data_IF_091995176905
#
_entry.id   IF_091995176905
#
_cell.length_a   1.000
_cell.length_b   1.000
_cell.length_c   1.000
_cell.angle_alpha   90.00
_cell.angle_beta   90.00
_cell.angle_gamma   90.00
#
_symmetry.space_group_name_H-M   'P 1'
#
loop_
_entity.id
_entity.type
_entity.pdbx_description
1 polymer ?
#
# COMPACT_ATOMS: atom_id res chain seq x y z
N UNK A 1 57.13 7.70 0.47
CA UNK A 1 55.66 6.95 0.15
C UNK A 1 55.33 5.79 -0.42
N UNK A 2 56.36 4.74 -0.39
CA UNK A 2 56.80 3.39 -0.67
C UNK A 2 56.17 2.80 1.01
N UNK A 3 56.63 3.64 1.68
CA UNK A 3 56.42 2.67 3.29
C UNK A 3 55.18 2.85 3.83
N UNK A 4 54.07 3.80 3.79
CA UNK A 4 53.12 4.26 4.00
C UNK A 4 52.06 3.20 3.14
N UNK A 5 52.63 3.58 1.51
CA UNK A 5 51.59 2.40 1.00
C UNK A 5 51.53 0.56 1.42
N UNK A 6 52.72 0.34 1.62
CA UNK A 6 53.22 -1.21 2.44
C UNK A 6 51.98 -1.78 3.37
N UNK A 7 52.36 0.00 4.15
CA UNK A 7 51.27 -0.29 5.77
C UNK A 7 49.86 -0.22 5.31
N UNK A 8 49.34 0.11 4.10
CA UNK A 8 47.68 0.26 3.77
C UNK A 8 47.80 -0.63 2.90
N UNK A 9 48.47 -1.60 2.25
CA UNK A 9 48.29 -2.97 1.85
C UNK A 9 48.12 -3.57 2.29
N UNK A 10 49.26 -4.12 3.41
CA UNK A 10 49.26 -5.02 4.86
C UNK A 10 47.55 -5.03 5.77
N UNK A 11 47.31 -3.87 5.94
CA UNK A 11 46.41 -3.76 6.09
C UNK A 11 44.62 -3.81 5.72
N UNK A 12 44.82 -3.75 4.77
CA UNK A 12 43.74 -4.52 3.93
C UNK A 12 44.12 -6.01 3.29
N UNK A 13 45.26 -6.69 3.35
CA UNK A 13 45.40 -7.73 3.60
C UNK A 13 44.74 -8.61 4.32
N UNK A 14 44.83 -7.46 6.10
CA UNK A 14 44.67 -8.45 7.02
C UNK A 14 43.24 -8.22 6.81
N UNK A 15 42.53 -7.30 6.68
CA UNK A 15 41.30 -7.33 6.46
C UNK A 15 40.58 -8.60 5.33
N UNK A 16 40.92 -8.59 4.30
CA UNK A 16 40.67 -9.78 4.05
C UNK A 16 40.82 -11.09 4.05
N UNK A 17 41.78 -11.45 4.83
CA UNK A 17 42.06 -12.33 5.44
C UNK A 17 41.28 -12.73 6.77
N UNK A 18 40.58 -11.55 7.54
CA UNK A 18 40.29 -12.05 8.70
C UNK A 18 38.49 -11.88 7.97
N UNK A 19 38.15 -11.51 6.75
CA UNK A 19 36.65 -11.55 6.18
C UNK A 19 36.94 -13.23 5.81
N UNK A 20 38.07 -13.72 5.13
CA UNK A 20 37.90 -15.21 4.77
C UNK A 20 37.85 -15.97 5.95
N UNK A 21 38.65 -15.63 6.73
CA UNK A 21 39.04 -16.87 8.35
C UNK A 21 37.49 -16.61 8.78
N UNK A 22 36.78 -15.37 9.01
CA UNK A 22 35.65 -15.46 9.30
C UNK A 22 34.48 -16.60 8.38
N UNK A 23 34.65 -16.15 7.41
CA UNK A 23 33.67 -17.15 6.38
C UNK A 23 34.06 -18.65 6.27
N UNK A 24 35.36 -18.84 6.07
CA UNK A 24 35.90 -20.34 6.69
C UNK A 24 36.18 -20.71 8.31
N UNK A 25 35.74 -19.93 9.49
CA UNK A 25 35.42 -20.44 10.39
C UNK A 25 33.39 -20.63 10.50
N UNK A 26 32.50 -19.60 10.01
CA UNK A 26 31.17 -19.90 9.88
C UNK A 26 31.50 -21.32 9.05
N UNK A 27 32.09 -21.64 8.26
CA UNK A 27 31.95 -23.09 7.60
C UNK A 27 32.76 -23.54 8.24
N UNK A 28 33.51 -23.47 8.59
CA UNK A 28 34.22 -24.66 9.50
C UNK A 28 33.80 -24.99 10.62
N UNK A 29 33.45 -24.58 12.15
CA UNK A 29 33.22 -24.39 12.70
C UNK A 29 31.33 -25.64 12.98
N UNK A 30 30.83 -24.80 11.95
CA UNK A 30 29.74 -25.47 12.03
C UNK A 30 29.69 -27.64 10.97
N UNK A 31 31.25 -27.15 9.93
CA UNK A 31 31.12 -28.51 9.36
C UNK A 31 31.46 -29.64 10.53
N UNK A 32 32.23 -29.65 11.10
CA UNK A 32 32.73 -30.94 11.87
C UNK A 32 31.63 -31.34 13.18
N UNK A 33 30.98 -30.91 13.95
CA UNK A 33 30.22 -31.03 14.72
C UNK A 33 29.26 -31.91 14.15
N UNK A 34 28.83 -32.17 13.03
CA UNK A 34 27.85 -32.23 12.23
C UNK A 34 27.77 -33.84 12.05
N UNK A 35 29.48 -34.09 11.48
CA UNK A 35 29.24 -35.51 10.56
C UNK A 35 28.68 -36.70 11.70
N UNK A 36 28.48 -36.79 13.08
CA UNK A 36 28.39 -37.51 13.29
C UNK A 36 26.73 -37.63 14.49
N UNK A 37 25.88 -38.23 13.71
CA UNK A 37 24.84 -38.99 13.57
C UNK A 37 23.61 -38.53 12.84
N UNK A 38 23.92 -39.61 11.81
CA UNK A 38 22.50 -40.11 10.44
C UNK A 38 21.29 -39.43 10.87
N UNK A 39 21.17 -39.09 9.13
CA UNK A 39 19.68 -38.93 8.75
C UNK A 39 18.47 -38.94 9.74
N UNK A 40 17.44 -37.63 9.44
CA UNK A 40 16.62 -37.72 10.10
C UNK A 40 16.42 -37.03 11.67
N UNK A 41 17.65 -35.65 11.47
CA UNK A 41 17.95 -35.43 13.03
C UNK A 41 17.14 -33.66 13.34
N UNK A 42 16.34 -33.56 13.89
CA UNK A 42 15.20 -32.55 14.35
C UNK A 42 16.47 -31.28 13.87
N UNK A 43 17.76 -31.18 14.29
CA UNK A 43 19.13 -30.33 14.23
C UNK A 43 19.59 -30.19 12.91
N UNK A 44 19.36 -31.28 12.20
CA UNK A 44 19.55 -31.01 10.41
C UNK A 44 18.69 -29.96 10.19
N UNK A 45 17.11 -29.94 10.35
CA UNK A 45 15.89 -29.30 10.11
C UNK A 45 16.33 -28.01 10.48
N UNK A 46 16.88 -28.07 11.58
CA UNK A 46 16.76 -26.49 12.39
C UNK A 46 17.94 -25.59 11.41
N UNK A 47 18.94 -26.24 11.69
CA UNK A 47 20.29 -25.61 10.79
C UNK A 47 20.32 -25.21 9.36
N UNK A 48 18.84 -26.36 8.99
CA UNK A 48 19.13 -26.00 7.10
C UNK A 48 17.68 -24.67 7.20
N UNK A 49 16.94 -24.17 8.26
CA UNK A 49 15.92 -23.27 8.56
C UNK A 49 16.90 -22.24 9.03
N UNK A 50 17.98 -22.43 9.61
CA UNK A 50 18.84 -21.25 10.11
C UNK A 50 19.68 -20.62 8.95
N UNK A 51 20.06 -21.39 8.06
CA UNK A 51 21.10 -21.11 7.16
C UNK A 51 20.39 -20.31 6.42
N UNK A 52 19.43 -21.01 5.79
CA UNK A 52 18.23 -20.43 5.14
C UNK A 52 17.55 -18.47 5.74
N UNK A 53 17.79 -18.01 6.80
CA UNK A 53 17.55 -17.02 7.45
C UNK A 53 18.75 -16.32 7.18
N UNK A 54 20.12 -17.01 7.87
CA UNK A 54 20.84 -16.17 7.32
C UNK A 54 21.57 -15.58 6.60
N UNK A 55 21.22 -16.91 5.18
CA UNK A 55 21.38 -16.19 3.75
C UNK A 55 20.16 -15.48 2.99
N UNK A 56 19.35 -15.31 3.59
CA UNK A 56 18.21 -14.45 3.38
C UNK A 56 16.79 -15.07 2.19
N UNK A 57 17.20 -16.74 2.13
CA UNK A 57 16.68 -17.48 1.33
C UNK A 57 14.72 -17.84 2.11
N UNK A 58 14.11 -16.70 2.34
CA UNK A 58 12.45 -16.71 2.48
C UNK A 58 11.92 -17.79 2.14
N UNK A 59 12.24 -18.04 1.32
CA UNK A 59 11.60 -19.13 0.33
C UNK A 59 11.72 -20.50 0.64
N UNK A 60 13.20 -21.08 1.19
CA UNK A 60 13.38 -22.15 1.61
C UNK A 60 12.73 -22.29 3.17
N UNK A 61 12.88 -21.16 3.78
CA UNK A 61 12.36 -21.49 4.99
C UNK A 61 10.79 -21.37 4.98
N UNK A 62 10.24 -20.71 4.15
CA UNK A 62 8.31 -20.92 4.12
C UNK A 62 8.84 -22.78 3.90
N UNK A 63 9.07 -22.72 2.76
CA UNK A 63 8.63 -24.88 2.45
C UNK A 63 9.28 -25.25 3.65
N UNK A 64 9.84 -24.86 4.71
CA UNK A 64 10.26 -25.59 5.66
C UNK A 64 9.46 -25.93 6.85
N UNK A 65 8.18 -24.97 6.87
CA UNK A 65 7.06 -24.90 8.09
C UNK A 65 6.08 -26.09 8.08
N UNK A 66 5.62 -26.48 8.93
CA UNK A 66 4.48 -27.04 9.21
C UNK A 66 2.78 -26.74 9.19
N UNK A 67 2.82 -26.47 7.92
CA UNK A 67 1.64 -25.68 7.26
C UNK A 67 0.75 -26.09 7.45
N UNK A 68 -0.16 -26.72 8.66
CA UNK A 68 -1.83 -27.33 9.07
C UNK A 68 -3.01 -26.98 8.12
N UNK A 69 -3.65 -28.08 7.82
CA UNK A 69 -4.72 -28.02 7.16
C UNK A 69 -6.17 -26.61 7.48
N UNK A 70 -5.91 -25.41 6.60
CA UNK A 70 -6.55 -24.46 6.26
C UNK A 70 -6.48 -23.62 7.50
N UNK A 71 -5.12 -23.48 7.63
CA UNK A 71 -4.65 -22.34 8.16
C UNK A 71 -4.20 -21.39 7.09
N UNK A 72 -4.48 -20.10 7.44
CA UNK A 72 -4.01 -18.99 6.42
C UNK A 72 -2.90 -18.30 6.59
N UNK A 73 -1.51 -18.95 5.52
CA UNK A 73 0.02 -18.47 5.97
C UNK A 73 0.37 -17.94 4.78
N UNK A 74 -0.17 -16.68 4.17
CA UNK A 74 0.37 -15.69 3.32
C UNK A 74 2.02 -16.03 3.53
N UNK A 75 2.73 -16.26 1.88
CA UNK A 75 4.05 -16.56 2.01
C UNK A 75 4.47 -15.27 1.95
N UNK A 76 3.99 -14.32 1.46
CA UNK A 76 4.91 -12.78 0.81
C UNK A 76 4.66 -12.28 2.50
N UNK A 77 3.91 -12.19 3.40
CA UNK A 77 4.05 -12.04 4.98
C UNK A 77 5.04 -12.30 5.89
N UNK A 78 4.98 -14.06 5.40
CA UNK A 78 6.06 -14.75 5.93
C UNK A 78 7.01 -14.05 5.56
N UNK A 79 7.57 -14.28 4.40
CA UNK A 79 8.58 -13.54 4.39
C UNK A 79 8.91 -11.84 4.93
N UNK A 80 8.30 -11.11 4.50
CA UNK A 80 8.34 -9.40 5.01
C UNK A 80 8.44 -10.13 6.68
N UNK A 81 8.13 -10.84 7.67
CA UNK A 81 7.93 -10.82 9.07
C UNK A 81 9.89 -11.49 9.48
N UNK A 82 10.10 -12.33 8.32
CA UNK A 82 11.39 -13.17 8.66
C UNK A 82 12.80 -12.12 8.12
N UNK A 83 12.16 -11.38 7.19
CA UNK A 83 13.35 -10.53 6.63
C UNK A 83 13.23 -9.24 8.12
N UNK A 84 12.24 -8.72 8.14
CA UNK A 84 12.43 -7.58 8.90
C UNK A 84 13.13 -8.34 10.78
N UNK A 85 12.35 -9.29 10.84
CA UNK A 85 13.80 -10.43 11.83
C UNK A 85 15.12 -10.76 11.68
N UNK A 86 15.56 -10.52 10.54
CA UNK A 86 17.01 -10.70 9.84
C UNK A 86 17.62 -9.32 10.06
N UNK A 87 16.96 -8.20 9.46
CA UNK A 87 17.38 -6.79 9.32
C UNK A 87 17.51 -6.15 10.78
N UNK A 88 17.09 -6.70 11.78
CA UNK A 88 16.95 -6.14 12.96
C UNK A 88 17.67 -6.77 13.87
N UNK A 89 18.71 -7.94 13.19
CA UNK A 89 19.74 -8.76 14.08
C UNK A 89 21.30 -8.80 13.50
N UNK A 90 22.31 -8.31 14.18
CA UNK A 90 23.53 -8.15 13.75
C UNK A 90 23.96 -9.47 14.08
N UNK A 91 24.59 -10.75 13.51
CA UNK A 91 25.06 -12.09 13.79
C UNK A 91 26.28 -12.48 13.56
N UNK A 92 28.09 -12.14 14.30
CA UNK A 92 28.53 -12.27 13.78
C UNK A 92 28.88 -13.74 13.92
N UNK A 93 28.64 -14.77 15.34
CA UNK A 93 28.99 -15.85 15.81
C UNK A 93 27.70 -16.44 15.93
N UNK A 94 27.55 -17.73 15.93
CA UNK A 94 26.49 -18.63 16.82
C UNK A 94 26.56 -20.02 17.16
N UNK A 95 25.94 -20.55 18.13
CA UNK A 95 26.01 -22.02 18.91
C UNK A 95 25.10 -22.65 18.65
N UNK A 96 25.16 -23.74 17.58
CA UNK A 96 23.82 -24.48 17.85
C UNK A 96 23.77 -25.68 18.67
N UNK A 97 22.98 -25.65 19.62
CA UNK A 97 22.31 -26.05 20.96
C UNK A 97 22.00 -27.73 20.29
N UNK A 98 22.19 -28.63 21.31
CA UNK A 98 21.82 -29.92 21.38
C UNK A 98 19.71 -30.19 21.12
N UNK A 99 19.32 -30.68 20.37
CA UNK A 99 18.16 -30.77 20.53
C UNK A 99 17.29 -30.89 21.51
N UNK A 100 16.23 -30.41 22.58
CA UNK A 100 15.90 -30.75 23.66
C UNK A 100 14.00 -31.18 23.42
N UNK A 101 13.17 -31.96 24.28
CA UNK A 101 11.61 -31.84 23.80
C UNK A 101 10.99 -31.13 24.65
N UNK A 102 10.39 -30.10 24.45
CA UNK A 102 9.30 -29.32 25.22
C UNK A 102 7.81 -29.47 24.70
N UNK A 103 7.58 -29.47 25.48
CA UNK A 103 5.38 -29.89 25.15
C UNK A 103 5.65 -31.20 24.45
N UNK A 104 6.28 -32.11 24.15
CA UNK A 104 6.60 -32.91 23.01
C UNK A 104 6.36 -32.58 21.17
N UNK A 105 7.20 -31.59 21.35
CA UNK A 105 8.08 -31.27 20.80
C UNK A 105 9.64 -31.16 20.43
N UNK A 106 9.91 -31.27 19.43
CA UNK A 106 11.57 -30.62 19.63
C UNK A 106 12.15 -29.10 19.19
N UNK A 107 12.83 -28.53 20.22
CA UNK A 107 13.34 -27.24 20.41
C UNK A 107 14.74 -27.16 20.08
N UNK A 108 15.60 -26.56 18.93
CA UNK A 108 16.45 -26.23 18.98
C UNK A 108 16.79 -24.90 19.27
N UNK A 109 17.58 -24.51 20.36
CA UNK A 109 18.17 -23.09 20.29
C UNK A 109 19.87 -22.60 19.60
N UNK A 110 19.70 -21.90 18.91
CA UNK A 110 21.00 -21.19 18.39
C UNK A 110 20.79 -20.05 19.08
N UNK A 111 21.87 -19.52 19.90
CA UNK A 111 22.89 -18.90 20.37
C UNK A 111 23.40 -18.06 19.65
N UNK A 112 22.94 -16.76 19.15
CA UNK A 112 23.18 -16.00 18.42
C UNK A 112 24.24 -14.53 18.93
N UNK A 113 25.18 -14.27 18.72
CA UNK A 113 26.66 -13.00 19.43
C UNK A 113 26.79 -12.24 18.19
N UNK A 114 26.57 -10.97 18.42
CA UNK A 114 27.11 -10.09 18.32
C UNK A 114 28.45 -9.25 19.13
N UNK A 115 29.61 -9.25 18.27
CA UNK A 115 30.82 -9.17 18.73
C UNK A 115 31.03 -7.73 19.11
N UNK A 116 30.41 -7.17 18.21
CA UNK A 116 30.62 -5.63 18.33
C UNK A 116 29.88 -5.38 20.08
N UNK A 117 29.03 -6.02 20.28
CA UNK A 117 28.14 -5.19 21.90
C UNK A 117 28.34 -6.32 22.60
N UNK A 118 28.96 -7.29 22.25
CA UNK A 118 29.31 -8.60 23.50
C UNK A 118 27.81 -9.07 23.59
N UNK A 119 26.83 -9.37 23.01
CA UNK A 119 25.24 -9.19 23.32
C UNK A 119 24.84 -10.55 22.87
N UNK A 120 23.99 -11.74 23.36
CA UNK A 120 23.58 -12.97 22.86
C UNK A 120 22.18 -12.98 22.74
N UNK A 121 21.84 -13.18 21.81
CA UNK A 121 20.34 -13.35 21.84
C UNK A 121 20.06 -15.25 21.00
N UNK A 122 18.79 -15.26 21.95
CA UNK A 122 18.69 -17.14 21.71
C UNK A 122 17.22 -16.98 20.51
N UNK A 123 18.27 -17.73 19.30
CA UNK A 123 16.93 -17.98 18.37
C UNK A 123 16.41 -19.58 18.64
N UNK A 124 14.94 -19.98 18.76
CA UNK A 124 14.02 -20.86 18.96
C UNK A 124 13.53 -21.07 18.08
N UNK A 125 14.00 -22.42 17.55
CA UNK A 125 13.40 -23.42 16.50
C UNK A 125 12.59 -24.42 16.86
N UNK A 126 11.56 -24.45 16.82
CA UNK A 126 10.24 -25.39 17.30
C UNK A 126 9.94 -26.62 15.94
N UNK A 127 10.29 -27.76 16.13
CA UNK A 127 10.09 -28.45 15.31
C UNK A 127 8.66 -29.53 15.78
N UNK A 128 7.98 -30.43 14.87
CA UNK A 128 7.23 -30.73 14.75
C UNK A 128 7.62 -32.12 14.11
N UNK A 129 7.20 -33.32 14.58
CA UNK A 129 8.01 -34.67 14.04
C UNK A 129 6.91 -35.57 12.91
N UNK A 130 6.68 -35.48 11.79
CA UNK A 130 6.00 -36.35 11.26
C UNK A 130 6.62 -37.45 10.85
N UNK A 131 5.83 -38.63 10.32
CA UNK A 131 5.88 -40.26 10.49
C UNK A 131 5.20 -40.01 8.86
N UNK A 132 5.98 -40.43 7.98
CA UNK A 132 5.27 -40.49 6.35
C UNK A 132 5.42 -42.05 5.99
N UNK A 133 3.79 -42.72 6.58
CA UNK A 133 3.70 -44.44 5.85
C UNK A 133 3.80 -44.48 4.34
N UNK A 134 4.69 -45.22 4.00
CA UNK A 134 5.32 -46.58 4.11
C UNK A 134 7.09 -46.37 4.87
N UNK A 135 7.44 -44.39 4.64
CA UNK A 135 8.80 -44.78 5.05
C UNK A 135 9.24 -44.34 6.75
N UNK A 136 9.27 -45.72 7.27
CA UNK A 136 9.76 -45.21 8.69
C UNK A 136 10.89 -44.42 9.16
N UNK A 137 10.84 -43.32 8.48
CA UNK A 137 11.68 -42.24 8.62
C UNK A 137 10.91 -41.49 9.12
N UNK A 138 10.98 -40.24 9.99
CA UNK A 138 10.54 -39.24 10.63
C UNK A 138 10.99 -37.93 9.52
N UNK A 139 10.02 -37.37 8.99
CA UNK A 139 10.16 -36.06 8.70
C UNK A 139 10.59 -34.90 9.73
N UNK A 140 11.15 -33.61 9.37
CA UNK A 140 10.84 -32.56 10.92
C UNK A 140 10.41 -31.25 10.41
N UNK A 141 9.42 -30.29 10.80
CA UNK A 141 8.72 -29.39 9.82
C UNK A 141 8.79 -28.12 10.90
N UNK A 142 9.10 -26.89 10.56
CA UNK A 142 9.24 -25.76 11.47
C UNK A 142 7.85 -25.48 12.01
N UNK A 143 7.85 -25.74 13.21
CA UNK A 143 6.56 -25.13 14.10
C UNK A 143 6.19 -23.58 14.19
N UNK A 144 5.56 -22.64 14.08
CA UNK A 144 5.30 -21.14 13.99
C UNK A 144 4.33 -21.12 14.53
N UNK A 145 3.54 -22.05 15.21
CA UNK A 145 2.52 -21.51 16.00
C UNK A 145 2.20 -20.65 17.25
N UNK A 146 3.53 -20.28 17.61
CA UNK A 146 3.92 -19.09 18.40
C UNK A 146 3.40 -17.43 17.32
N UNK A 147 3.62 -17.46 16.25
CA UNK A 147 3.73 -16.56 15.29
C UNK A 147 2.33 -16.53 14.77
N UNK A 148 0.92 -17.37 15.09
CA UNK A 148 -0.33 -17.84 14.76
C UNK A 148 -1.56 -16.91 15.63
N UNK A 149 -2.24 -16.77 15.01
CA UNK A 149 -3.29 -16.40 16.00
C UNK A 149 -4.98 -17.21 15.40
N UNK A 150 -5.17 -17.60 16.49
CA UNK A 150 -6.35 -18.47 15.69
C UNK A 150 -7.73 -18.24 15.92
N UNK A 151 -8.47 -18.77 15.73
CA UNK A 151 -10.05 -18.31 15.21
C UNK A 151 -10.50 -16.26 15.03
N UNK A 152 -9.39 -16.27 13.92
CA UNK A 152 -9.86 -14.84 13.34
C UNK A 152 -11.08 -15.28 12.53
N UNK A 153 -12.31 -14.29 12.96
CA UNK A 153 -13.43 -13.70 12.31
C UNK A 153 -13.59 -12.64 11.53
N UNK A 154 -13.80 -12.55 10.36
CA UNK A 154 -13.55 -11.25 9.47
C UNK A 154 -15.83 -11.26 9.49
N UNK A 155 -16.28 -9.99 8.95
CA UNK A 155 -17.67 -9.56 9.16
C UNK A 155 -17.85 -9.11 7.64
N UNK A 156 -18.30 -9.35 6.87
CA UNK A 156 -18.60 -8.47 5.67
C UNK A 156 -19.97 -8.32 4.63
N UNK A 157 -20.37 -7.06 4.13
CA UNK A 157 -21.90 -6.79 4.17
C UNK A 157 -22.02 -8.04 2.57
N UNK A 158 -23.24 -9.02 2.90
CA UNK A 158 -23.10 -9.69 1.32
C UNK A 158 -22.74 -9.54 0.15
N UNK A 159 -22.01 -10.65 -0.75
CA UNK A 159 -21.68 -10.03 -2.08
C UNK A 159 -20.80 -8.98 -2.09
N UNK A 160 -20.07 -8.60 -1.41
CA UNK A 160 -19.03 -7.92 -0.97
C UNK A 160 -17.56 -9.00 -1.50
N UNK A 161 -16.49 -8.56 -2.23
CA UNK A 161 -15.28 -9.81 -1.57
C UNK A 161 -14.23 -9.19 -0.25
N UNK A 162 -13.53 -10.43 0.55
CA UNK A 162 -12.56 -9.84 0.83
C UNK A 162 -11.41 -9.74 0.47
N UNK A 163 -10.83 -9.23 1.05
CA UNK A 163 -9.33 -9.00 0.49
C UNK A 163 -8.95 -9.02 2.05
N UNK A 164 -7.13 -9.77 1.86
CA UNK A 164 -6.26 -9.31 3.04
C UNK A 164 -5.24 -8.82 2.68
N UNK A 165 -4.77 -7.74 2.75
CA UNK A 165 -3.23 -7.25 2.30
C UNK A 165 -3.52 -7.08 0.45
N UNK A 166 -4.43 -6.91 0.14
CA UNK A 166 -4.63 -7.06 -1.22
C UNK A 166 -4.70 -9.05 -1.94
N UNK A 167 -4.96 -9.51 -0.85
CA UNK A 167 -4.98 -10.75 -1.77
C UNK A 167 -6.51 -11.66 -1.05
N UNK A 168 -7.12 -11.58 -2.55
CA UNK A 168 -8.65 -12.20 -2.29
C UNK A 168 -8.70 -13.55 -1.54
N UNK A 169 -9.85 -13.45 -0.61
CA UNK A 169 -9.96 -14.14 -0.41
C UNK A 169 -10.81 -15.71 -0.22
N UNK A 170 -10.83 -16.81 -0.21
CA UNK A 170 -11.38 -18.01 -0.47
C UNK A 170 -11.83 -18.82 0.22
N UNK A 171 -13.03 -20.04 -0.01
CA UNK A 171 -13.04 -21.04 1.00
C UNK A 171 -12.21 -22.06 1.20
N UNK A 172 -10.73 -21.76 0.93
CA UNK A 172 -9.45 -22.87 0.39
C UNK A 172 -8.64 -21.78 1.86
N UNK A 173 -9.55 -20.34 2.11
CA UNK A 173 -8.23 -19.92 2.95
C UNK A 173 -9.29 -19.48 4.56
N UNK A 174 -10.40 -19.75 4.67
CA UNK A 174 -11.75 -19.76 5.53
C UNK A 174 -12.54 -20.07 5.69
N UNK A 175 -12.91 -20.65 6.83
CA UNK A 175 -14.58 -21.05 6.52
C UNK A 175 -15.41 -19.86 6.37
N UNK A 176 -16.30 -19.91 5.26
CA UNK A 176 -17.53 -19.34 4.50
C UNK A 176 -18.73 -19.51 5.21
N UNK A 177 -19.63 -18.67 5.75
CA UNK A 177 -20.80 -18.45 5.97
C UNK A 177 -21.59 -17.26 5.73
N UNK A 178 -22.84 -17.58 5.39
CA UNK A 178 -23.60 -16.42 5.27
C UNK A 178 -25.10 -16.27 6.23
N UNK A 179 -25.16 -15.42 6.48
CA UNK A 179 -26.42 -14.94 7.76
C UNK A 179 -26.73 -13.46 8.21
N UNK A 180 -28.25 -13.11 8.18
CA UNK A 180 -28.96 -12.23 7.72
C UNK A 180 -27.83 -10.87 6.95
N UNK A 181 -28.46 -11.42 5.44
CA UNK A 181 -27.11 -10.74 4.61
C UNK A 181 -25.31 -9.82 5.34
N UNK A 182 -25.12 -10.97 5.67
CA UNK A 182 -23.51 -10.74 6.20
C UNK A 182 -22.41 -12.39 6.02
N UNK A 183 -21.74 -12.04 5.30
CA UNK A 183 -21.04 -12.78 4.68
C UNK A 183 -19.84 -13.23 5.74
N UNK A 184 -19.25 -14.34 6.54
CA UNK A 184 -18.61 -14.53 8.16
C UNK A 184 -17.38 -15.25 7.31
N UNK A 185 -16.18 -14.84 7.82
CA UNK A 185 -15.01 -15.12 7.19
C UNK A 185 -14.39 -15.90 8.89
N UNK A 186 -14.25 -17.01 8.53
CA UNK A 186 -13.83 -17.66 10.11
C UNK A 186 -12.44 -18.61 9.74
N UNK A 187 -11.25 -17.58 9.99
CA UNK A 187 -10.03 -18.11 9.60
C UNK A 187 -9.42 -19.18 10.83
N UNK A 188 -8.98 -20.46 10.42
CA UNK A 188 -8.31 -21.17 11.77
C UNK A 188 -7.50 -20.85 12.55
N UNK A 189 -6.48 -20.04 11.83
CA UNK A 189 -4.91 -19.58 12.59
C UNK A 189 -4.88 -18.44 11.30
N UNK A 190 -4.07 -17.14 11.20
CA UNK A 190 -3.34 -16.58 10.39
C UNK A 190 -1.97 -16.21 10.97
N UNK A 191 -1.15 -15.12 10.51
CA UNK A 191 0.21 -14.23 10.91
C UNK A 191 -0.43 -14.06 12.05
N UNK A 192 0.06 -13.59 12.86
CA UNK A 192 -0.21 -12.22 13.58
C UNK A 192 0.48 -10.90 13.10
N UNK A 193 0.02 -9.80 13.32
CA UNK A 193 0.22 -8.56 13.09
C UNK A 193 -0.85 -7.31 12.46
N UNK A 194 -0.01 -6.55 11.66
CA UNK A 194 -1.36 -5.50 11.70
C UNK A 194 -1.63 -5.63 9.55
N UNK A 195 -2.90 -5.59 9.11
CA UNK A 195 -3.38 -5.95 7.78
C UNK A 195 -4.52 -4.86 7.63
N UNK A 196 -3.97 -4.95 6.93
CA UNK A 196 -5.27 -3.61 5.91
C UNK A 196 -6.38 -4.97 5.29
N UNK A 197 -7.21 -4.78 5.97
CA UNK A 197 -8.38 -6.15 5.56
C UNK A 197 -9.10 -4.74 4.73
N UNK A 198 -9.76 -5.55 3.50
CA UNK A 198 -10.86 -4.30 2.61
C UNK A 198 -12.07 -5.28 2.06
N UNK A 199 -13.07 -5.48 1.86
CA UNK A 199 -14.44 -5.45 1.34
C UNK A 199 -14.46 -4.66 0.66
N UNK A 200 -14.57 -4.89 -0.83
CA UNK A 200 -15.24 -4.25 -1.80
C UNK A 200 -16.31 -5.46 -3.39
N UNK A 201 -16.90 -4.10 -3.58
CA UNK A 201 -17.58 -4.41 -4.86
C UNK A 201 -17.13 -3.71 -6.25
N UNK A 202 -18.24 -3.74 -6.91
CA UNK A 202 -17.74 -4.02 -8.21
C UNK A 202 -17.16 -1.82 -8.46
N UNK A 203 -18.15 -1.48 -7.56
CA UNK A 203 -17.88 0.15 -7.14
C UNK A 203 -17.07 0.57 -6.06
N UNK A 204 -17.23 0.02 -4.99
CA UNK A 204 -16.90 0.75 -3.53
C UNK A 204 -16.27 -0.22 -2.83
N UNK A 205 -15.52 0.35 -2.16
CA UNK A 205 -14.78 -0.72 -0.98
C UNK A 205 -14.99 -0.16 0.15
N UNK A 206 -14.91 -1.05 1.65
CA UNK A 206 -14.72 -0.43 2.62
C UNK A 206 -13.15 -1.06 3.69
N UNK A 207 -12.67 0.12 4.32
CA UNK A 207 -11.15 -0.59 4.27
C UNK A 207 -11.27 -0.34 6.55
N UNK A 208 -10.56 -1.43 6.78
CA UNK A 208 -9.83 -1.18 8.06
C UNK A 208 -8.48 -1.77 8.07
N UNK A 209 -7.84 -0.79 9.25
CA UNK A 209 -6.69 -1.62 9.96
C UNK A 209 -6.62 -2.76 11.31
N UNK A 210 -6.39 -3.94 10.77
CA UNK A 210 -6.87 -4.53 12.10
C UNK A 210 -5.31 -4.90 12.86
N UNK A 211 -5.12 -4.51 13.85
CA UNK A 211 -3.87 -5.82 14.12
C UNK A 211 -4.17 -7.01 14.81
N UNK A 212 -4.00 -7.79 14.66
CA UNK A 212 -4.53 -9.16 14.71
C UNK A 212 -3.40 -9.61 15.79
N UNK A 213 -3.57 -10.25 16.70
CA UNK A 213 -2.35 -10.31 17.56
C UNK A 213 -3.13 -11.50 18.69
N UNK A 214 -4.49 -11.36 19.22
CA UNK A 214 -5.41 -12.13 20.03
C UNK A 214 -6.05 -13.30 19.26
N UNK A 215 -6.28 -13.92 20.23
CA UNK A 215 -7.25 -15.48 19.89
C UNK A 215 -8.74 -14.60 19.63
N UNK A 216 -9.57 -15.94 19.34
CA UNK A 216 -10.92 -15.04 18.61
C UNK A 216 -11.07 -13.37 18.68
N UNK A 217 -10.25 -12.94 17.50
CA UNK A 217 -10.75 -11.51 17.70
C UNK A 217 -11.73 -11.77 16.53
N UNK A 218 -12.43 -10.27 16.48
CA UNK A 218 -13.47 -10.47 15.45
C UNK A 218 -12.90 -8.94 14.70
N UNK A 219 -13.60 -8.78 13.31
CA UNK A 219 -13.39 -7.80 12.86
C UNK A 219 -14.64 -7.50 11.93
N UNK A 220 -15.12 -6.49 12.03
CA UNK A 220 -16.77 -6.13 11.53
C UNK A 220 -16.39 -5.27 10.54
N UNK A 221 -16.56 -5.40 9.20
CA UNK A 221 -16.61 -4.34 8.42
C UNK A 221 -18.16 -3.79 7.90
N UNK A 222 -19.21 -4.23 8.53
CA UNK A 222 -21.00 -4.13 8.10
C UNK A 222 -20.75 -2.85 8.35
N UNK A 223 -20.34 -2.43 9.79
CA UNK A 223 -20.96 -0.68 10.09
C UNK A 223 -19.52 -0.19 9.66
N UNK A 224 -19.19 -0.51 9.03
CA UNK A 224 -17.69 0.80 7.93
C UNK A 224 -18.64 1.47 6.95
N UNK A 225 -18.36 2.54 6.65
CA UNK A 225 -18.49 3.76 5.48
C UNK A 225 -17.87 2.80 4.58
N UNK A 226 -18.52 2.80 3.38
CA UNK A 226 -17.95 2.92 1.62
C UNK A 226 -16.95 4.05 1.38
N UNK A 227 -15.78 3.46 0.42
CA UNK A 227 -15.28 4.62 -0.13
C UNK A 227 -15.58 3.97 -1.57
N UNK A 228 -15.22 4.84 -2.47
CA UNK A 228 -14.62 4.32 -4.17
C UNK A 228 -13.74 3.49 -3.66
N UNK A 229 -13.67 2.38 -4.73
CA UNK A 229 -12.60 1.06 -4.76
C UNK A 229 -11.66 2.21 -5.55
N UNK A 230 -10.61 0.86 -5.72
CA UNK A 230 -9.43 1.87 -6.21
C UNK A 230 -9.78 2.25 -8.36
N UNK A 231 -10.35 1.65 -8.93
CA UNK A 231 -10.65 1.76 -10.16
C UNK A 231 -11.55 2.72 -10.45
N UNK A 232 -12.60 3.20 -9.16
CA UNK A 232 -13.45 4.26 -9.66
C UNK A 232 -12.67 5.60 -8.87
N UNK A 233 -11.89 5.32 -7.63
CA UNK A 233 -10.57 6.24 -7.30
C UNK A 233 -10.38 7.10 -8.57
N UNK A 234 -9.56 6.13 -9.00
CA UNK A 234 -8.20 6.52 -10.39
C UNK A 234 -9.56 7.40 -11.61
N UNK A 235 -10.77 6.36 -11.81
CA UNK A 235 -11.45 7.14 -13.06
C UNK A 235 -12.02 9.06 -12.54
N UNK A 236 -12.25 8.60 -11.21
CA UNK A 236 -13.18 10.16 -10.63
C UNK A 236 -11.77 11.41 -10.68
N UNK A 237 -10.78 10.62 -10.23
CA UNK A 237 -9.56 11.97 -10.28
C UNK A 237 -9.20 12.37 -11.54
N UNK A 238 -9.40 11.16 -12.37
CA UNK A 238 -9.13 11.52 -14.05
C UNK A 238 -10.13 12.30 -14.65
N UNK A 239 -11.38 12.07 -14.39
CA UNK A 239 -12.69 13.23 -14.80
C UNK A 239 -12.48 14.55 -13.79
N UNK A 240 -12.45 14.85 -13.10
CA UNK A 240 -12.76 15.49 -11.95
C UNK A 240 -11.40 16.88 -12.90
N UNK A 241 -9.76 15.71 -12.77
CA UNK A 241 -8.87 16.83 -13.32
C UNK A 241 -9.08 17.59 -15.15
N UNK A 242 -9.67 16.15 -15.74
CA UNK A 242 -10.22 16.70 -17.04
C UNK A 242 -11.44 17.94 -17.01
N UNK A 243 -11.97 18.22 -16.41
CA UNK A 243 -13.36 18.64 -16.43
C UNK A 243 -12.74 20.00 -15.93
N UNK A 244 -11.40 20.14 -14.49
CA UNK A 244 -11.23 21.89 -14.41
C UNK A 244 -10.44 22.24 -15.19
N UNK A 245 -9.74 21.38 -16.23
CA UNK A 245 -8.67 21.72 -17.45
C UNK A 245 -9.68 22.52 -18.62
N UNK A 246 -11.08 21.75 -18.58
CA UNK A 246 -11.48 21.90 -20.26
C UNK A 246 -12.56 23.22 -19.64
N UNK A 247 -13.02 23.26 -18.02
CA UNK A 247 -13.91 24.64 -17.32
C UNK A 247 -12.75 26.09 -17.97
N UNK A 248 -11.71 25.66 -16.90
CA UNK A 248 -11.11 27.13 -17.22
C UNK A 248 -10.30 27.11 -18.71
N UNK A 249 -10.20 25.79 -19.49
CA UNK A 249 -9.98 26.48 -20.93
C UNK A 249 -11.21 27.57 -21.32
N UNK A 250 -12.65 26.58 -21.17
CA UNK A 250 -13.52 27.73 -21.45
C UNK A 250 -13.78 29.31 -21.33
N UNK A 251 -13.39 29.22 -20.20
CA UNK A 251 -13.44 30.55 -19.23
C UNK A 251 -12.09 31.45 -19.65
N UNK A 252 -11.20 30.68 -20.17
CA UNK A 252 -9.67 31.57 -21.04
C UNK A 252 -9.90 31.80 -22.15
N UNK A 253 -11.17 31.15 -22.57
CA UNK A 253 -11.33 30.98 -24.55
C UNK A 253 -12.54 31.76 -24.35
N UNK A 254 -13.45 32.48 -23.37
CA UNK A 254 -14.32 33.26 -23.81
C UNK A 254 -15.82 32.43 -24.10
N UNK A 255 -15.45 31.25 -24.15
CA UNK A 255 -16.46 30.54 -24.69
C UNK A 255 -17.12 29.50 -23.60
N UNK A 256 -18.63 30.21 -22.98
CA UNK A 256 -19.69 29.49 -22.01
C UNK A 256 -20.04 28.66 -22.53
N UNK A 257 -19.93 27.61 -24.06
CA UNK A 257 -20.64 26.52 -24.39
C UNK A 257 -20.04 25.93 -25.07
N UNK A 258 -18.77 25.82 -24.53
CA UNK A 258 -17.48 24.98 -25.03
C UNK A 258 -18.31 23.92 -25.00
N UNK A 259 -17.90 23.07 -26.13
CA UNK A 259 -18.30 21.80 -27.05
C UNK A 259 -17.63 20.43 -26.52
N UNK A 260 -16.35 20.63 -25.79
CA UNK A 260 -15.58 19.48 -25.05
C UNK A 260 -15.91 19.64 -23.30
N UNK A 261 -16.01 20.87 -23.15
CA UNK A 261 -16.58 20.66 -21.40
C UNK A 261 -18.18 20.27 -21.45
N UNK A 262 -19.05 20.61 -22.51
CA UNK A 262 -20.35 20.34 -22.13
C UNK A 262 -20.35 18.80 -22.10
N UNK A 263 -19.38 18.66 -23.79
CA UNK A 263 -19.83 16.70 -23.88
C UNK A 263 -19.46 15.99 -22.40
N UNK A 264 -19.04 16.24 -21.40
CA UNK A 264 -18.73 15.81 -20.11
C UNK A 264 -20.87 15.70 -19.05
N UNK A 265 -21.55 16.37 -19.31
CA UNK A 265 -22.86 16.94 -18.78
C UNK A 265 -23.98 16.26 -19.83
N UNK A 266 -24.81 15.14 -19.74
CA UNK A 266 -25.48 14.77 -20.70
C UNK A 266 -26.77 15.38 -20.43
N UNK A 267 -26.90 15.92 -19.34
CA UNK A 267 -28.70 16.92 -18.85
C UNK A 267 -27.98 18.14 -19.25
N UNK A 268 -28.77 18.73 -19.99
CA UNK A 268 -29.00 19.95 -20.36
C UNK A 268 -29.61 21.10 -19.89
N UNK A 269 -29.99 21.19 -18.93
CA UNK A 269 -30.22 22.19 -17.52
C UNK A 269 -28.77 22.05 -16.91
N UNK A 270 -28.42 21.07 -16.38
CA UNK A 270 -26.36 21.06 -15.97
C UNK A 270 -25.67 21.90 -16.75
N UNK A 271 -25.86 21.29 -18.33
CA UNK A 271 -25.32 22.41 -18.68
C UNK A 271 -25.81 23.46 -19.33
N UNK A 272 -26.82 24.22 -18.72
CA UNK A 272 -26.58 25.58 -19.19
C UNK A 272 -26.42 25.86 -17.47
N UNK A 273 -26.40 25.26 -16.14
CA UNK A 273 -25.78 25.94 -14.96
C UNK A 273 -24.58 25.86 -15.10
N UNK A 274 -23.65 25.14 -15.47
CA UNK A 274 -22.30 25.10 -16.15
C UNK A 274 -21.67 26.20 -16.91
N UNK A 275 -22.82 26.76 -17.91
CA UNK A 275 -22.20 27.73 -18.68
C UNK A 275 -22.23 28.71 -17.80
N UNK A 276 -23.22 29.00 -17.15
CA UNK A 276 -23.69 30.27 -16.36
C UNK A 276 -22.12 30.56 -15.65
N UNK A 277 -21.81 29.46 -15.24
CA UNK A 277 -20.68 29.51 -13.80
C UNK A 277 -19.20 29.99 -14.90
N UNK A 278 -19.31 29.10 -15.97
CA UNK A 278 -18.37 29.86 -16.61
C UNK A 278 -17.95 31.22 -16.93
N UNK A 279 -19.50 31.91 -17.44
CA UNK A 279 -19.52 33.33 -17.32
C UNK A 279 -18.96 33.83 -16.45
N UNK A 280 -19.70 33.86 -15.01
CA UNK A 280 -18.82 34.02 -13.48
C UNK A 280 -17.61 34.23 -13.58
N UNK A 281 -17.29 33.10 -13.87
CA UNK A 281 -15.39 32.70 -13.95
C UNK A 281 -15.05 34.27 -14.97
N UNK A 282 -15.23 33.80 -16.24
CA UNK A 282 -14.91 34.99 -16.98
C UNK A 282 -14.59 36.32 -16.05
N UNK A 283 -16.33 36.87 -15.79
CA UNK A 283 -16.20 38.34 -15.47
C UNK A 283 -15.41 38.23 -14.42
N UNK A 284 -14.58 37.10 -13.80
CA UNK A 284 -13.56 37.01 -12.69
C UNK A 284 -12.16 37.42 -13.08
N UNK A 285 -12.15 36.81 -14.33
CA UNK A 285 -10.74 36.48 -15.05
C UNK A 285 -10.18 38.15 -15.72
N UNK A 286 -11.54 38.62 -16.37
CA UNK A 286 -11.65 39.82 -17.56
C UNK A 286 -12.52 41.00 -16.78
N UNK A 287 -12.21 41.64 -16.61
CA UNK A 287 -12.36 42.88 -15.37
C UNK A 287 -13.08 43.87 -16.31
N UNK A 288 -14.36 43.97 -15.83
CA UNK A 288 -15.44 45.32 -16.87
C UNK A 288 -15.02 46.40 -16.66
N UNK A 289 -14.49 46.86 -15.70
CA UNK A 289 -13.73 47.87 -15.48
C UNK A 289 -12.28 48.57 -16.24
N UNK A 290 -11.54 47.64 -16.85
CA UNK A 290 -10.50 47.44 -17.49
C UNK A 290 -10.56 48.10 -18.91
N UNK A 291 -10.18 49.53 -19.30
CA UNK A 291 -10.07 49.71 -21.04
C UNK A 291 -9.73 48.80 -21.83
N UNK A 292 -10.47 48.59 -23.14
CA UNK A 292 -10.13 47.55 -23.99
C UNK A 292 -9.77 46.12 -23.64
N UNK A 293 -11.19 45.93 -22.87
CA UNK A 293 -11.12 44.44 -22.40
C UNK A 293 -10.88 43.28 -22.91
N UNK A 294 -11.48 43.41 -24.42
CA UNK A 294 -11.70 42.69 -25.56
C UNK A 294 -10.40 42.43 -26.15
N UNK A 295 -9.39 43.15 -25.84
CA UNK A 295 -7.81 43.43 -26.01
C UNK A 295 -7.41 41.98 -24.69
N UNK A 296 -7.26 41.82 -24.43
CA UNK A 296 -7.17 41.17 -23.30
C UNK A 296 -7.15 39.52 -23.40
N UNK A 297 -6.18 38.71 -23.06
CA UNK A 297 -5.85 37.14 -23.26
C UNK A 297 -5.52 36.68 -22.35
N UNK A 298 -5.74 35.49 -21.22
CA UNK A 298 -5.29 34.97 -20.34
C UNK A 298 -3.75 34.27 -20.98
N UNK A 299 -2.75 34.85 -20.61
CA UNK A 299 -1.39 34.56 -20.84
C UNK A 299 -0.47 34.03 -20.09
N UNK A 300 -1.13 33.51 -18.69
CA UNK A 300 -0.74 32.79 -17.60
C UNK A 300 -1.95 32.52 -16.78
N UNK A 301 -1.70 30.90 -16.53
CA UNK A 301 -2.91 30.45 -15.89
C UNK A 301 -2.24 29.25 -15.01
N UNK A 302 -2.33 29.00 -13.66
CA UNK A 302 -1.58 28.03 -12.66
C UNK A 302 -2.75 27.62 -11.41
N UNK A 303 -2.94 26.52 -11.78
CA UNK A 303 -3.61 26.01 -10.51
C UNK A 303 -2.82 25.65 -9.86
N UNK A 304 -2.90 25.86 -8.87
CA UNK A 304 -2.09 25.15 -6.90
C UNK A 304 -2.43 24.55 -5.85
N UNK A 305 -2.24 24.02 -5.49
CA UNK A 305 -2.50 22.96 -4.36
C UNK A 305 -4.27 22.48 -4.49
N UNK A 306 -4.29 21.81 -5.48
CA UNK A 306 -5.18 20.77 -6.00
C UNK A 306 -5.20 19.51 -4.89
N UNK A 307 -6.49 19.47 -4.01
CA UNK A 307 -6.76 18.39 -3.43
C UNK A 307 -8.06 18.43 -3.53
N UNK A 308 -8.42 16.84 -3.28
CA UNK A 308 -9.62 16.45 -3.75
C UNK A 308 -10.35 15.08 -2.82
N UNK A 309 -11.11 14.77 -2.46
CA UNK A 309 -11.96 14.36 -1.15
C UNK A 309 -13.46 13.77 -2.05
N UNK A 310 -13.06 11.87 -2.07
CA UNK A 310 -14.02 11.51 -3.12
C UNK A 310 -15.11 10.93 -1.32
N UNK A 311 -16.64 11.07 -1.47
CA UNK A 311 -17.04 10.52 -0.86
C UNK A 311 -18.10 9.36 -1.22
N UNK A 312 -18.58 8.05 -1.45
CA UNK A 312 -19.70 7.44 -1.87
C UNK A 312 -20.98 8.12 -0.69
N UNK A 313 -22.11 7.95 -1.16
CA UNK A 313 -23.23 8.04 -0.31
C UNK A 313 -24.05 6.74 -1.20
N UNK A 314 -24.06 5.91 0.04
CA UNK A 314 -24.74 4.02 0.06
C UNK A 314 -25.94 4.67 0.04
N UNK A 315 -27.21 5.87 0.04
CA UNK A 315 -28.59 5.91 -0.28
C UNK A 315 -28.51 6.33 -1.70
N UNK A 316 -28.13 7.08 -2.10
CA UNK A 316 -27.89 7.51 -3.13
C UNK A 316 -27.80 7.04 -4.69
N UNK A 317 -26.68 6.28 -3.98
CA UNK A 317 -25.25 5.44 -5.15
C UNK A 317 -24.90 6.32 -5.61
N UNK A 318 -24.38 7.66 -5.20
CA UNK A 318 -23.94 8.68 -5.90
C UNK A 318 -22.12 8.95 -5.34
N UNK A 319 -21.29 8.85 -6.05
CA UNK A 319 -19.97 9.43 -5.63
C UNK A 319 -20.09 11.26 -5.23
N UNK A 320 -19.73 11.73 -4.22
CA UNK A 320 -19.27 13.14 -4.37
C UNK A 320 -17.72 13.19 -3.95
N UNK A 321 -17.37 14.23 -4.85
CA UNK A 321 -16.04 14.72 -4.84
C UNK A 321 -16.22 16.02 -4.69
N UNK A 322 -15.42 16.66 -3.41
CA UNK A 322 -15.14 17.92 -3.33
C UNK A 322 -13.29 18.26 -3.86
N UNK A 323 -13.29 19.24 -4.33
CA UNK A 323 -11.58 19.07 -4.77
C UNK A 323 -11.83 21.70 -4.15
N UNK A 324 -10.44 21.33 -3.36
CA UNK A 324 -10.32 22.61 -2.97
C UNK A 324 -9.06 22.87 -4.20
N UNK A 325 -8.82 23.96 -4.75
CA UNK A 325 -7.66 24.77 -5.18
C UNK A 325 -7.21 25.97 -5.21
N UNK A 326 -6.38 26.08 -5.50
CA UNK A 326 -6.37 28.23 -5.93
C UNK A 326 -5.62 27.96 -7.25
N UNK A 327 -5.46 29.59 -7.71
CA UNK A 327 -5.06 29.47 -9.34
C UNK A 327 -4.59 31.14 -9.15
N UNK A 328 -3.48 31.33 -9.76
CA UNK A 328 -3.08 32.53 -10.12
C UNK A 328 -3.13 32.94 -11.58
N UNK A 329 -3.39 34.05 -12.75
CA UNK A 329 -3.54 34.63 -13.85
C UNK A 329 -3.19 35.69 -13.43
N UNK A 330 -2.53 35.78 -15.44
CA UNK A 330 -2.06 37.34 -15.57
C UNK A 330 -2.56 37.27 -16.88
N UNK A 331 -3.35 38.52 -17.27
CA UNK A 331 -3.87 38.53 -18.21
C UNK A 331 -3.00 39.96 -19.38
N UNK A 332 -2.91 39.88 -20.40
CA UNK A 332 -2.52 41.03 -21.32
C UNK A 332 -2.91 41.06 -22.89
N UNK A 333 -2.13 42.53 -22.96
CA UNK A 333 -2.97 42.78 -24.23
C UNK A 333 -1.68 42.40 -25.81
N UNK A 334 -1.74 41.88 -27.36
CA UNK A 334 -0.74 41.90 -27.65
C UNK A 334 0.08 43.07 -27.79
N UNK A 335 0.99 43.58 -28.26
CA UNK A 335 1.79 44.53 -28.53
C UNK A 335 1.24 45.82 -29.04
N UNK A 336 1.14 46.74 -28.51
CA UNK A 336 -0.03 47.51 -29.53
C UNK A 336 1.41 48.27 -30.55
N UNK A 337 1.22 47.89 -31.86
CA UNK A 337 2.08 48.47 -32.97
C UNK A 337 2.27 50.22 -32.66
N UNK A 338 1.50 50.71 -32.07
CA UNK A 338 2.01 52.26 -32.06
C UNK A 338 2.72 52.42 -30.93
N UNK A 339 2.79 52.01 -29.63
CA UNK A 339 3.62 52.30 -28.59
C UNK A 339 4.80 51.39 -27.92
N UNK A 340 4.23 49.90 -28.77
CA UNK A 340 5.07 48.55 -28.20
C UNK A 340 4.61 48.56 -26.70
N UNK A 341 3.94 48.78 -26.29
CA UNK A 341 3.76 48.58 -24.68
C UNK A 341 2.41 47.38 -24.73
N UNK A 342 2.79 46.38 -23.60
CA UNK A 342 2.13 45.65 -22.97
C UNK A 342 1.25 45.78 -22.04
N UNK A 343 0.03 45.93 -21.94
CA UNK A 343 -0.73 46.16 -20.76
C UNK A 343 -1.05 44.52 -20.06
N UNK A 344 -0.94 45.16 -18.88
CA UNK A 344 -0.46 43.01 -17.94
C UNK A 344 -1.61 43.95 -16.32
N UNK A 345 -2.63 42.95 -16.28
CA UNK A 345 -3.25 42.76 -14.63
C UNK A 345 -3.09 41.28 -14.21
N UNK A 346 -3.48 40.89 -12.98
CA UNK A 346 -3.20 39.58 -12.22
C UNK A 346 -4.02 39.50 -11.45
N UNK A 347 -4.06 38.79 -10.62
CA UNK A 347 -5.06 38.06 -9.84
C UNK A 347 -5.37 36.76 -9.59
N UNK A 348 -5.44 36.39 -8.16
CA UNK A 348 -5.67 35.18 -7.35
C UNK A 348 -7.20 34.79 -7.35
N UNK A 349 -7.45 33.72 -7.15
CA UNK A 349 -8.49 32.91 -6.73
C UNK A 349 -8.19 31.31 -5.88
N UNK A 350 -9.47 31.91 -4.98
CA UNK A 350 -9.88 30.67 -3.94
C UNK A 350 -10.90 29.90 -4.65
N UNK A 351 -10.77 28.51 -5.00
CA UNK A 351 -11.57 27.72 -5.74
C UNK A 351 -12.35 26.48 -4.52
N UNK A 352 -13.15 26.26 -4.72
CA UNK A 352 -14.33 25.04 -4.51
C UNK A 352 -15.41 24.48 -5.49
N UNK A 353 -14.70 22.94 -6.09
CA UNK A 353 -15.41 22.35 -6.79
C UNK A 353 -16.19 21.26 -6.32
N UNK A 354 -17.59 21.11 -6.38
CA UNK A 354 -18.38 19.83 -5.90
C UNK A 354 -18.87 19.38 -7.37
N UNK A 355 -18.74 17.47 -7.52
CA UNK A 355 -19.27 17.14 -8.18
C UNK A 355 -19.66 15.78 -7.94
N UNK A 356 -20.88 15.64 -8.10
CA UNK A 356 -21.76 14.35 -7.88
C UNK A 356 -21.84 13.70 -9.35
N UNK A 357 -21.39 12.36 -9.05
CA UNK A 357 -21.09 11.51 -10.08
C UNK A 357 -22.03 9.98 -9.61
N UNK A 358 -22.92 9.84 -10.75
CA UNK A 358 -23.51 8.26 -10.37
C UNK A 358 -22.96 7.20 -11.60
N UNK A 359 -23.61 6.25 -11.42
CA UNK A 359 -22.78 5.03 -11.74
C UNK A 359 -23.92 4.54 -12.75
N UNK A 360 -23.94 4.58 -14.51
CA UNK A 360 -24.63 3.77 -15.12
C UNK A 360 -23.94 2.81 -16.13
N UNK A 361 -24.20 1.77 -16.15
CA UNK A 361 -23.83 0.59 -16.85
C UNK A 361 -22.07 0.81 -16.81
N UNK A 362 -21.18 1.10 -15.36
CA UNK A 362 -19.99 1.18 -15.24
C UNK A 362 -19.55 2.28 -16.00
N UNK A 363 -19.76 3.23 -16.40
CA UNK A 363 -19.36 4.75 -16.37
C UNK A 363 -19.87 5.46 -15.62
N UNK A 364 -18.80 6.28 -15.15
CA UNK A 364 -19.18 7.71 -14.62
C UNK A 364 -20.11 8.72 -15.76
N UNK A 365 -21.42 9.05 -14.77
CA UNK A 365 -22.02 10.48 -15.25
C UNK A 365 -22.45 11.63 -13.98
N UNK A 366 -21.74 13.02 -14.94
CA UNK A 366 -22.20 13.78 -13.61
C UNK A 366 -23.78 14.30 -13.78
N UNK A 367 -23.76 13.97 -12.53
CA UNK A 367 -25.44 14.40 -12.15
C UNK A 367 -25.15 16.14 -11.74
N UNK A 368 -24.53 16.55 -11.40
CA UNK A 368 -24.41 17.88 -10.40
C UNK A 368 -23.07 18.28 -10.26
N UNK A 369 -22.80 19.86 -10.61
CA UNK A 369 -21.71 20.19 -10.22
C UNK A 369 -21.69 21.70 -9.73
N UNK A 370 -21.29 22.22 -8.73
CA UNK A 370 -21.46 23.26 -7.75
C UNK A 370 -19.58 23.62 -8.39
N UNK A 371 -19.82 25.31 -8.52
CA UNK A 371 -18.22 25.74 -8.19
C UNK A 371 -18.38 27.04 -7.26
N UNK A 372 -17.70 27.61 -6.72
CA UNK A 372 -17.43 28.64 -5.85
C UNK A 372 -15.79 28.96 -6.28
N UNK A 373 -16.35 30.20 -6.60
CA UNK A 373 -14.87 30.93 -6.35
C UNK A 373 -14.46 32.42 -5.39
N UNK A 374 -13.07 32.52 -4.96
CA UNK A 374 -13.41 33.72 -4.07
C UNK A 374 -11.75 34.64 -4.76
N UNK A 375 -12.38 35.03 -5.58
CA UNK A 375 -11.46 36.58 -6.67
C UNK A 375 -11.13 37.02 -5.30
N UNK A 376 -9.46 37.20 -5.79
CA UNK A 376 -8.42 38.60 -5.09
C UNK A 376 -7.83 39.08 -6.67
N UNK A 377 -8.03 40.57 -7.05
CA UNK A 377 -7.55 41.26 -7.58
C UNK A 377 -5.82 42.04 -7.37
N UNK A 378 -4.95 41.88 -7.69
CA UNK A 378 -3.76 42.50 -8.08
C UNK A 378 -3.90 43.87 -8.50
#
# INVERSE_FOLDING_TARGET
>A
MEQILKKIYKSRIFGLISILFFIAVCMGIGAFAAYVKHVSNPTEQAVTYFRAFMQQDYDTMYNLLDKKDGYYISKDRYKEIMQKTRESMTIDSYKINDPRKEDGQYVVTIECTDDETDSSQNMNIYLNKKMHLPKLKPDYKVDIEKMLVKNLTIKIPQGDKLTIAGIEITDKDANITTENNIQIYNFKAILNGNYKITCENEYCAKNTLANVIKKDMEVDLTKSWYTANDRYTSKITNSVTDFINKYYSAARNRSKSDKKLMAFIDDKKLQKSVSKTVEETMSGLYWSDKKNIDKYKVSDFKIKDLNSTIKYDSKSKDFQVTSTYNYDYTCTTDIATYTSYVYKYSGSCKATLKITYSIDNGNLKIKNVKLSEKQKRK
#
